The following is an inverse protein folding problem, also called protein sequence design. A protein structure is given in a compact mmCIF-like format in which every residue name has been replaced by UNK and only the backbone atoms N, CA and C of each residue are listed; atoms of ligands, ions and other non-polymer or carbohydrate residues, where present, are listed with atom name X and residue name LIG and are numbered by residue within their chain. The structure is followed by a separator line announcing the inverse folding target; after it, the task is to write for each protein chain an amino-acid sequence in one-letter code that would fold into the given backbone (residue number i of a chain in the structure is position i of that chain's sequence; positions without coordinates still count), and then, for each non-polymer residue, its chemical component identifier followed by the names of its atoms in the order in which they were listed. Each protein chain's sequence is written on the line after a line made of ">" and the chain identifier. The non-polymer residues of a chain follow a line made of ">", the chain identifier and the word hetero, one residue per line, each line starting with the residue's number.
data_IF_278273802820
#
_entry.id   IF_278273802820
#
_cell.length_a   1.000
_cell.length_b   1.000
_cell.length_c   1.000
_cell.angle_alpha   90.00
_cell.angle_beta   90.00
_cell.angle_gamma   90.00
#
_symmetry.space_group_name_H-M   'P 1'
#
loop_
_entity.id
_entity.type
_entity.pdbx_description
1 polymer ?
#
# COMPACT_ATOMS: atom_id res chain seq x y z
N UNK A 1 13.15 2.14 -2.77
CA UNK A 1 12.83 0.91 -3.57
C UNK A 1 11.03 1.08 -4.38
N UNK A 2 10.90 0.76 -5.73
CA UNK A 2 9.80 0.33 -6.49
C UNK A 2 8.23 -0.66 -5.94
N UNK A 3 7.94 -0.73 -5.60
CA UNK A 3 6.63 -1.44 -4.90
C UNK A 3 5.16 -1.22 -5.53
N UNK A 4 4.95 -2.64 -6.29
CA UNK A 4 3.63 -3.16 -6.52
C UNK A 4 2.87 -3.67 -5.42
N UNK A 5 1.64 -3.15 -5.33
CA UNK A 5 0.52 -3.75 -4.14
C UNK A 5 -0.61 -4.29 -5.27
N UNK A 6 -1.10 -5.48 -4.70
CA UNK A 6 -2.50 -5.55 -5.66
C UNK A 6 -3.16 -6.36 -4.20
N UNK A 7 -4.74 -6.08 -4.28
CA UNK A 7 -5.34 -6.27 -3.11
C UNK A 7 -7.05 -6.65 -3.83
N UNK A 8 -7.30 -7.39 -3.68
CA UNK A 8 -8.63 -8.23 -4.27
C UNK A 8 -9.90 -8.34 -3.20
N UNK A 9 -9.80 -7.85 -2.34
CA UNK A 9 -10.85 -7.62 -1.19
C UNK A 9 -10.49 -6.56 -0.22
N UNK A 10 -11.44 -5.75 0.74
CA UNK A 10 -11.39 -5.09 1.69
C UNK A 10 -10.67 -4.81 2.49
N UNK A 11 -10.45 -5.97 3.25
CA UNK A 11 -9.25 -6.43 4.02
C UNK A 11 -7.76 -6.10 3.26
N UNK A 12 -7.63 -7.08 2.51
CA UNK A 12 -6.60 -6.98 1.59
C UNK A 12 -6.01 -5.10 1.48
N UNK A 13 -6.82 -4.47 0.98
CA UNK A 13 -6.99 -3.08 0.54
C UNK A 13 -6.40 -2.19 2.49
N UNK A 14 -7.24 -2.54 3.22
CA UNK A 14 -6.54 -2.48 4.96
C UNK A 14 -5.49 -2.48 5.32
N UNK A 15 -4.97 -3.97 4.72
CA UNK A 15 -3.62 -4.55 5.44
C UNK A 15 -2.31 -3.74 4.36
N UNK A 16 -3.03 -3.43 2.77
CA UNK A 16 -2.20 -2.50 2.15
C UNK A 16 -1.85 -1.23 2.41
N UNK A 17 -2.95 -0.81 2.72
CA UNK A 17 -2.46 0.78 3.26
C UNK A 17 -1.76 0.96 4.82
N UNK A 18 -1.74 0.17 5.35
CA UNK A 18 -0.74 -0.34 6.63
C UNK A 18 0.78 0.02 6.11
N UNK A 19 0.34 -1.40 5.28
CA UNK A 19 2.09 -1.57 4.97
C UNK A 19 2.77 -0.42 4.27
N UNK A 20 2.52 0.24 3.22
CA UNK A 20 2.51 1.37 2.29
C UNK A 20 3.27 2.27 3.80
N UNK A 21 1.93 2.55 4.76
CA UNK A 21 2.71 3.66 5.39
C UNK A 21 3.81 2.37 6.37
N UNK A 22 3.90 2.01 7.08
CA UNK A 22 5.40 1.14 7.40
C UNK A 22 6.45 1.57 6.50
N UNK A 23 6.17 1.14 4.97
CA UNK A 23 7.48 1.26 4.34
C UNK A 23 8.51 3.08 3.56
N UNK A 24 6.76 3.40 4.16
CA UNK A 24 7.40 5.32 3.68
C UNK A 24 8.34 5.47 4.98
N UNK A 25 7.90 5.12 6.58
CA UNK A 25 8.69 5.54 7.09
C UNK A 25 10.20 4.64 7.39
N UNK A 26 10.44 3.35 6.84
CA UNK A 26 11.53 2.71 6.70
C UNK A 26 12.45 3.13 5.49
N UNK A 27 11.73 3.63 4.10
CA UNK A 27 12.61 4.45 2.92
C UNK A 27 10.96 5.29 2.88
N UNK A 28 11.63 6.60 3.17
CA UNK A 28 11.51 7.48 2.49
C UNK A 28 11.41 7.65 0.85
N UNK A 29 12.15 7.13 0.28
CA UNK A 29 12.24 7.19 -1.05
C UNK A 29 11.39 5.94 -2.05
N UNK A 30 10.47 5.14 -1.01
CA UNK A 30 9.94 4.24 -1.41
C UNK A 30 8.63 5.14 -2.95
N UNK A 31 8.73 4.61 -3.90
CA UNK A 31 7.81 4.72 -5.06
C UNK A 31 6.98 3.89 -4.98
N UNK A 32 5.79 4.08 -4.80
CA UNK A 32 4.30 2.94 -5.22
C UNK A 32 3.14 2.98 -6.01
N UNK A 33 2.97 2.28 -6.64
CA UNK A 33 1.97 1.77 -7.31
C UNK A 33 0.92 0.79 -6.46
N UNK A 34 -0.22 0.63 -6.69
CA UNK A 34 -1.35 -0.10 -6.58
C UNK A 34 -2.38 -0.44 -7.30
N UNK A 35 -3.10 -2.20 -7.26
CA UNK A 35 -4.57 -1.97 -7.70
C UNK A 35 -5.39 -2.26 -6.45
N UNK A 36 -6.80 -1.77 -6.33
CA UNK A 36 -7.08 -2.33 -5.11
C UNK A 36 -7.98 -0.99 -4.61
N UNK A 37 -9.42 -1.18 -3.46
CA UNK A 37 -10.22 -0.80 -3.25
C UNK A 37 -10.44 1.17 -3.07
N UNK A 38 -10.81 1.46 -1.56
CA UNK A 38 -10.95 2.88 -1.67
C UNK A 38 -10.10 2.80 -0.28
N UNK A 39 -10.37 1.76 0.36
CA UNK A 39 -9.27 1.41 1.59
C UNK A 39 -7.63 1.84 1.20
N UNK A 40 -7.11 1.48 -0.23
CA UNK A 40 -5.81 1.40 0.03
C UNK A 40 -5.54 3.13 -0.37
N UNK A 41 -6.46 3.92 -0.08
CA UNK A 41 -6.22 5.12 0.13
C UNK A 41 -6.35 5.88 1.34
N UNK A 42 -6.40 5.41 2.02
CA UNK A 42 -6.94 5.12 3.58
C UNK A 42 -5.48 5.34 4.41
#
# INVERSE_FOLDING_TARGET
>A
MKYYLIAGEASGDLHGSNLMKALYKQDASAQMRFWGGDLMLA
#
